data_IF_786811489476
#
_entry.id   IF_786811489476
#
_cell.length_a   1.000
_cell.length_b   1.000
_cell.length_c   1.000
_cell.angle_alpha   90.00
_cell.angle_beta   90.00
_cell.angle_gamma   90.00
#
_symmetry.space_group_name_H-M   'P 1'
#
loop_
_entity.id
_entity.type
_entity.pdbx_description
1 polymer ?
#
# COMPACT_ATOMS: atom_id res chain seq x y z
N UNK A 1 1.93 -0.92 -13.02
CA UNK A 1 2.40 -0.87 -11.21
C UNK A 1 3.91 -1.50 -11.80
N UNK A 2 4.41 -1.07 -11.28
CA UNK A 2 6.38 -1.76 -11.51
C UNK A 2 6.80 -2.68 -11.17
N UNK A 3 7.50 -3.27 -11.37
CA UNK A 3 8.03 -4.65 -10.63
C UNK A 3 8.57 -4.09 -9.50
N UNK A 4 9.75 -3.04 -9.37
CA UNK A 4 9.85 -2.77 -8.12
C UNK A 4 8.28 -1.75 -7.12
N UNK A 5 7.84 -1.03 -7.51
CA UNK A 5 6.72 -0.40 -6.92
C UNK A 5 6.13 -1.82 -5.85
N UNK A 6 5.74 -3.11 -6.99
CA UNK A 6 4.94 -3.93 -6.30
C UNK A 6 5.40 -4.77 -5.22
N UNK A 7 7.19 -4.87 -5.55
CA UNK A 7 7.92 -5.93 -4.96
C UNK A 7 7.91 -4.99 -3.47
N UNK A 8 7.56 -3.77 -3.58
CA UNK A 8 7.89 -2.68 -2.54
C UNK A 8 6.71 -2.92 -1.48
N UNK A 9 5.31 -2.69 -1.98
CA UNK A 9 4.27 -2.72 -1.27
C UNK A 9 3.75 -4.28 -0.49
N UNK A 10 4.77 -5.07 -1.35
CA UNK A 10 4.20 -6.38 -0.63
C UNK A 10 5.06 -6.79 0.25
N UNK A 11 6.04 -5.95 0.78
CA UNK A 11 6.92 -6.08 2.13
C UNK A 11 6.51 -4.74 2.79
N UNK A 12 5.97 -4.01 2.45
CA UNK A 12 5.64 -2.86 3.36
C UNK A 12 3.72 -3.41 3.92
N UNK A 13 3.58 -4.01 3.36
CA UNK A 13 2.00 -4.59 3.74
C UNK A 13 2.60 -5.85 4.83
N UNK A 14 3.27 -6.41 4.29
CA UNK A 14 3.26 -7.82 5.18
C UNK A 14 4.15 -7.54 6.78
N UNK A 15 4.67 -6.09 6.43
CA UNK A 15 5.55 -5.41 7.85
C UNK A 15 4.49 -4.35 8.48
N UNK A 16 3.15 -4.17 8.55
CA UNK A 16 2.63 -3.07 8.70
C UNK A 16 1.00 -3.39 8.49
N UNK A 17 0.34 -4.44 7.92
CA UNK A 17 -1.43 -5.16 8.04
C UNK A 17 -1.44 -5.66 9.44
N UNK A 18 -0.58 -6.46 9.74
CA UNK A 18 -0.59 -7.08 11.01
C UNK A 18 -1.15 -6.41 12.01
N UNK A 19 -0.61 -5.05 12.04
CA UNK A 19 -0.29 -3.97 13.33
C UNK A 19 -1.76 -3.57 13.18
N UNK A 20 -2.78 -3.46 12.24
CA UNK A 20 -3.54 -2.49 11.82
C UNK A 20 -4.39 -2.89 12.55
N UNK A 21 -4.74 -4.22 12.71
CA UNK A 21 -5.68 -5.08 13.43
C UNK A 21 -7.13 -4.16 13.16
N UNK A 22 -7.69 -3.96 12.29
CA UNK A 22 -9.04 -3.45 11.92
C UNK A 22 -9.01 -2.90 10.23
N UNK A 23 -9.91 -3.35 9.52
CA UNK A 23 -10.59 -3.52 7.98
C UNK A 23 -11.29 -2.13 8.09
N UNK A 24 -11.23 -1.30 9.09
CA UNK A 24 -11.73 0.04 9.34
C UNK A 24 -11.62 1.10 7.83
N UNK A 25 -12.33 1.74 6.55
CA UNK A 25 -11.83 2.25 5.85
C UNK A 25 -11.14 3.99 6.47
N UNK A 26 -11.12 4.03 7.61
CA UNK A 26 -10.73 5.17 7.78
C UNK A 26 -9.01 4.65 8.10
N UNK A 27 -8.66 3.59 8.76
CA UNK A 27 -7.39 3.05 9.19
C UNK A 27 -6.65 2.65 7.53
N UNK A 28 -7.46 1.71 6.54
CA UNK A 28 -7.45 1.47 5.19
C UNK A 28 -6.63 2.81 4.48
N UNK A 29 -7.44 4.03 4.88
CA UNK A 29 -7.06 5.20 4.55
C UNK A 29 -5.58 5.84 4.93
N UNK A 30 -5.41 5.86 6.42
CA UNK A 30 -4.01 6.00 6.76
C UNK A 30 -3.35 5.46 6.30
N UNK A 31 -3.53 4.17 6.44
CA UNK A 31 -2.47 3.31 5.85
C UNK A 31 -2.09 3.35 4.17
N UNK A 32 -2.46 3.41 3.53
CA UNK A 32 -2.48 4.31 2.18
C UNK A 32 -1.68 5.50 2.06
N UNK A 33 -2.25 6.09 3.31
CA UNK A 33 -1.04 7.56 3.39
C UNK A 33 0.68 6.99 3.68
N UNK A 34 0.46 6.56 4.29
CA UNK A 34 2.06 5.71 4.86
C UNK A 34 3.03 5.10 3.89
N UNK A 35 1.69 4.53 3.04
CA UNK A 35 2.61 3.08 2.28
C UNK A 35 3.26 4.76 1.35
N UNK A 36 2.22 5.92 0.69
CA UNK A 36 2.92 6.52 -0.18
C UNK A 36 4.00 7.15 0.15
N UNK A 37 3.98 7.85 1.28
CA UNK A 37 5.55 8.36 2.09
C UNK A 37 6.70 7.56 2.15
N UNK A 38 6.35 6.03 2.73
CA UNK A 38 7.60 5.46 2.72
C UNK A 38 7.81 4.89 1.41
N UNK A 39 7.05 4.97 0.41
CA UNK A 39 7.53 4.67 -0.91
C UNK A 39 8.13 5.83 -1.35
N UNK A 40 7.96 7.60 -1.07
CA UNK A 40 8.75 8.75 -1.64
C UNK A 40 9.92 8.18 -1.04
N UNK A 41 10.08 8.01 0.49
CA UNK A 41 11.36 8.30 1.25
C UNK A 41 12.60 7.22 0.26
N UNK A 42 11.40 5.71 -0.17
CA UNK A 42 12.87 4.67 -0.84
C UNK A 42 12.70 5.06 -2.17
N UNK A 43 12.39 6.36 -2.57
CA UNK A 43 12.47 6.81 -4.15
C UNK A 43 11.90 6.11 -5.69
N UNK A 44 10.31 5.62 -4.60
CA UNK A 44 9.58 4.86 -5.46
C UNK A 44 8.58 6.11 -6.18
N UNK A 45 8.34 6.17 -7.25
CA UNK A 45 7.85 7.31 -8.20
C UNK A 45 6.05 6.70 -7.87
N UNK A 46 5.24 7.44 -8.17
CA UNK A 46 3.73 7.15 -7.45
C UNK A 46 3.52 5.96 -8.79
N UNK A 47 3.86 6.36 -10.20
CA UNK A 47 3.40 5.72 -10.81
C UNK A 47 4.19 4.50 -11.28
N UNK A 48 5.03 3.99 -10.26
CA UNK A 48 5.42 2.78 -9.94
C UNK A 48 4.71 1.69 -8.80
N UNK A 49 4.24 2.29 -8.30
CA UNK A 49 2.61 1.93 -7.27
C UNK A 49 1.77 1.87 -7.92
N UNK A 50 1.37 2.93 -8.26
CA UNK A 50 0.07 2.85 -9.53
C UNK A 50 0.42 2.52 -10.32
N UNK A 51 -0.55 1.91 -10.96
CA UNK A 51 -1.00 1.68 -12.78
C UNK A 51 -2.37 2.38 -12.95
N UNK A 52 -2.86 2.65 -14.04
CA UNK A 52 -4.09 3.08 -14.85
C UNK A 52 -4.98 1.64 -14.42
N UNK A 53 -5.93 1.34 -13.50
CA UNK A 53 -6.36 0.64 -13.11
C UNK A 53 -6.91 0.61 -12.11
N UNK A 54 -5.84 0.33 -11.01
CA UNK A 54 -6.22 -0.06 -9.66
C UNK A 54 -5.39 1.37 -8.44
N UNK A 55 -5.97 1.30 -7.38
CA UNK A 55 -5.25 2.16 -6.75
C UNK A 55 -5.04 1.12 -5.17
N UNK A 56 -3.88 1.56 -4.85
CA UNK A 56 -3.28 1.54 -3.71
C UNK A 56 -4.27 0.57 -2.54
N UNK A 57 -5.00 1.70 -2.34
CA UNK A 57 -5.94 1.79 -1.24
C UNK A 57 -7.00 0.48 -1.56
N UNK A 58 -7.18 0.08 -2.33
CA UNK A 58 -7.64 -1.30 -3.04
C UNK A 58 -6.93 -2.01 -3.05
N UNK A 59 -5.94 -2.24 -2.86
CA UNK A 59 -4.60 -3.42 -2.78
C UNK A 59 -4.54 -3.27 -1.22
N UNK A 60 -4.64 -2.40 -0.56
CA UNK A 60 -4.99 -2.44 0.85
C UNK A 60 -5.80 -3.16 1.60
N UNK A 61 -6.91 -2.76 0.99
CA UNK A 61 -8.21 -2.83 0.89
C UNK A 61 -8.57 -4.61 1.15
N UNK A 62 -8.29 -5.30 -0.07
CA UNK A 62 -8.14 -5.90 -0.46
C UNK A 62 -7.29 -7.61 0.59
N UNK A 63 -6.40 -6.76 1.11
CA UNK A 63 -5.63 -7.40 1.52
C UNK A 63 -5.56 -7.90 3.21
N UNK A 64 -6.03 -6.86 3.65
CA UNK A 64 -6.86 -6.92 5.40
C UNK A 64 -8.27 -7.72 5.81
N UNK A 65 -8.56 -8.31 4.51
CA UNK A 65 -10.40 -9.01 4.33
C UNK A 65 -9.96 -10.20 4.06
N UNK A 66 -8.49 -10.55 4.24
CA UNK A 66 -7.87 -12.18 4.05
C UNK A 66 -6.61 -12.41 5.16
#
# INVERSE_FOLDING_TARGET
>A
MSTRGANFLERWMAEHLPKAGTDDPAAISDLTDRAMEAADVEGIEVREIYEEGGSVFEVIAAAMQH
#
